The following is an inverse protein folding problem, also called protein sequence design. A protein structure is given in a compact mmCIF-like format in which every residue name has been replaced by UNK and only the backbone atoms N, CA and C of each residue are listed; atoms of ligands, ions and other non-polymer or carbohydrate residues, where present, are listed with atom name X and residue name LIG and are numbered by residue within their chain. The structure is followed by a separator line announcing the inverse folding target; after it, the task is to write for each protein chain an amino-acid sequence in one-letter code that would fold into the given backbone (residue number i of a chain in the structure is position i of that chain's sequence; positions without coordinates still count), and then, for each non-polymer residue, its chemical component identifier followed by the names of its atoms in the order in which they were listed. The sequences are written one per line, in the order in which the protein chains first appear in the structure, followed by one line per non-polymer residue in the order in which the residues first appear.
data_IF_477383943929
#
_entry.id   IF_477383943929
#
_cell.length_a   1.000
_cell.length_b   1.000
_cell.length_c   1.000
_cell.angle_alpha   90.00
_cell.angle_beta   90.00
_cell.angle_gamma   90.00
#
_symmetry.space_group_name_H-M   'P 1'
#
loop_
_entity.id
_entity.type
_entity.pdbx_description
1 polymer ?
#
# COMPACT_ATOMS: atom_id res chain seq x y z
N UNK A 1 32.04 -11.34 -2.91
CA UNK A 1 31.08 -10.88 -2.96
C UNK A 1 30.58 -10.32 -4.02
N UNK A 2 30.90 -8.94 -4.19
CA UNK A 2 30.72 -7.95 -5.56
C UNK A 2 29.93 -8.89 -6.27
N UNK A 3 30.99 -9.21 -7.34
CA UNK A 3 30.35 -10.73 -8.36
C UNK A 3 29.40 -11.38 -8.50
N UNK A 4 29.03 -12.59 -7.01
CA UNK A 4 28.38 -12.82 -6.88
C UNK A 4 26.57 -11.72 -6.80
N UNK A 5 26.68 -11.16 -6.33
CA UNK A 5 25.53 -10.11 -5.64
C UNK A 5 25.13 -9.37 -7.35
N UNK A 6 26.52 -8.84 -8.55
CA UNK A 6 25.99 -8.26 -9.52
C UNK A 6 25.32 -9.58 -10.16
N UNK A 7 26.27 -10.70 -10.10
CA UNK A 7 25.17 -11.92 -11.16
C UNK A 7 23.91 -12.03 -10.56
N UNK A 8 23.60 -11.96 -9.11
CA UNK A 8 22.53 -12.26 -8.87
C UNK A 8 21.42 -10.86 -8.95
N UNK A 9 21.91 -9.81 -9.36
CA UNK A 9 21.00 -8.40 -9.62
C UNK A 9 20.54 -8.98 -11.03
N UNK A 10 21.46 -9.24 -11.65
CA UNK A 10 21.59 -9.42 -13.16
C UNK A 10 20.26 -10.64 -13.32
N UNK A 11 20.43 -12.06 -12.48
CA UNK A 11 19.76 -12.89 -12.66
C UNK A 11 18.09 -12.68 -12.04
N UNK A 12 18.12 -11.72 -11.05
CA UNK A 12 16.73 -11.16 -10.53
C UNK A 12 16.04 -10.38 -11.66
N UNK A 13 16.82 -9.82 -12.71
CA UNK A 13 16.48 -8.79 -13.59
C UNK A 13 15.96 -9.51 -15.05
N UNK A 14 16.61 -10.52 -15.00
CA UNK A 14 16.46 -11.93 -16.25
C UNK A 14 15.67 -12.52 -16.00
N UNK A 15 14.68 -12.59 -14.35
CA UNK A 15 13.59 -13.66 -14.33
C UNK A 15 12.29 -12.66 -14.65
N UNK A 16 13.14 -11.44 -13.95
CA UNK A 16 11.66 -10.38 -14.32
C UNK A 16 10.83 -10.29 -15.66
N UNK A 17 12.09 -9.99 -16.67
CA UNK A 17 11.73 -10.12 -17.78
C UNK A 17 11.76 -11.69 -18.55
N UNK A 18 12.01 -12.56 -18.01
CA UNK A 18 11.57 -14.12 -18.41
C UNK A 18 10.22 -13.96 -18.06
N UNK A 19 9.71 -13.79 -17.08
CA UNK A 19 8.23 -13.84 -16.34
C UNK A 19 7.17 -12.65 -17.52
N UNK A 20 7.68 -11.76 -17.72
CA UNK A 20 6.93 -10.75 -18.64
C UNK A 20 6.88 -11.58 -19.88
N UNK A 21 7.84 -11.91 -20.79
CA UNK A 21 7.67 -12.28 -21.96
C UNK A 21 7.04 -14.11 -21.67
N UNK A 22 7.12 -14.88 -20.64
CA UNK A 22 6.42 -15.92 -20.44
C UNK A 22 4.76 -15.88 -20.10
N UNK A 23 4.34 -14.84 -19.83
CA UNK A 23 2.98 -14.24 -19.19
C UNK A 23 2.30 -13.64 -20.82
N UNK A 24 3.32 -13.38 -21.77
CA UNK A 24 3.10 -12.92 -22.93
C UNK A 24 2.50 -13.94 -24.00
N UNK A 25 3.56 -15.21 -23.72
CA UNK A 25 3.58 -16.22 -24.57
C UNK A 25 2.27 -17.31 -24.18
N UNK A 26 1.74 -17.17 -22.81
CA UNK A 26 0.64 -17.68 -21.90
C UNK A 26 -0.58 -16.88 -22.46
N UNK A 27 -0.67 -15.62 -23.04
CA UNK A 27 -1.78 -14.84 -23.69
C UNK A 27 -2.18 -16.05 -25.14
N UNK A 28 -0.87 -15.54 -25.76
CA UNK A 28 -0.61 -16.31 -27.04
C UNK A 28 -1.90 -17.82 -27.20
N UNK A 29 -0.78 -18.63 -25.72
CA UNK A 29 -1.30 -20.00 -25.73
C UNK A 29 -3.12 -20.02 -25.45
N UNK A 30 -3.16 -19.38 -24.76
CA UNK A 30 -4.34 -18.94 -23.79
C UNK A 30 -5.63 -18.88 -25.14
N UNK A 31 -5.54 -17.42 -26.29
CA UNK A 31 -6.29 -17.69 -27.13
C UNK A 31 -6.34 -18.65 -28.10
N UNK A 32 -5.29 -19.35 -28.80
CA UNK A 32 -5.21 -20.73 -29.40
C UNK A 32 -5.92 -21.64 -28.82
N UNK A 33 -6.58 -21.86 -27.23
CA UNK A 33 -7.39 -22.69 -26.85
C UNK A 33 -8.82 -22.23 -26.70
N UNK A 34 -9.06 -21.01 -26.83
CA UNK A 34 -9.96 -20.90 -26.58
C UNK A 34 -10.35 -20.21 -28.68
N UNK A 35 -9.44 -20.33 -29.41
CA UNK A 35 -9.91 -20.72 -31.01
C UNK A 35 -10.10 -19.32 -30.95
N UNK A 36 -9.50 -17.91 -30.76
CA UNK A 36 -9.55 -17.03 -31.02
C UNK A 36 -8.26 -16.06 -31.73
N UNK A 37 -8.17 -15.74 -32.90
CA UNK A 37 -7.10 -14.92 -33.31
C UNK A 37 -6.54 -14.11 -32.81
N UNK A 38 -5.44 -13.49 -33.15
CA UNK A 38 -4.23 -12.59 -32.76
C UNK A 38 -5.24 -10.91 -33.31
N UNK A 39 -6.62 -10.54 -32.84
CA UNK A 39 -7.14 -9.61 -33.85
C UNK A 39 -6.86 -8.29 -32.73
N UNK A 40 -6.73 -6.92 -33.53
CA UNK A 40 -6.25 -5.60 -32.64
C UNK A 40 -7.07 -5.54 -31.12
N UNK A 41 -8.31 -6.28 -30.52
CA UNK A 41 -9.03 -6.04 -29.51
C UNK A 41 -8.10 -7.26 -28.51
N UNK A 42 -8.18 -8.11 -29.13
CA UNK A 42 -7.46 -9.41 -28.23
C UNK A 42 -5.77 -8.93 -27.90
N UNK A 43 -5.24 -7.98 -28.92
CA UNK A 43 -3.73 -7.24 -28.94
C UNK A 43 -4.02 -6.55 -27.26
N UNK A 44 -5.13 -5.61 -27.50
CA UNK A 44 -5.00 -4.53 -26.70
C UNK A 44 -5.17 -5.04 -25.35
N UNK A 45 -5.70 -6.22 -25.26
CA UNK A 45 -5.92 -6.79 -23.67
C UNK A 45 -5.10 -7.11 -23.49
N UNK A 46 -4.12 -7.89 -24.36
CA UNK A 46 -3.00 -8.36 -23.61
C UNK A 46 -2.02 -6.71 -22.91
N UNK A 47 -1.61 -5.74 -24.19
CA UNK A 47 -1.03 -4.57 -23.37
C UNK A 47 -1.83 -3.98 -22.19
N UNK A 48 -2.75 -3.80 -21.83
CA UNK A 48 -3.63 -3.39 -20.99
C UNK A 48 -2.96 -4.20 -19.70
N UNK A 49 -2.92 -5.93 -19.34
CA UNK A 49 -3.22 -6.67 -18.97
C UNK A 49 -1.04 -6.29 -18.19
N UNK A 50 -0.50 -6.01 -19.59
CA UNK A 50 1.33 -6.08 -19.38
C UNK A 50 1.00 -4.72 -18.57
N UNK A 51 0.49 -3.35 -18.86
CA UNK A 51 0.74 -1.92 -17.85
C UNK A 51 -0.15 -2.60 -16.15
N UNK A 52 -1.30 -3.26 -16.38
CA UNK A 52 -1.65 -3.27 -15.04
C UNK A 52 -1.00 -4.00 -14.21
N UNK A 53 -0.06 -4.56 -14.94
CA UNK A 53 0.85 -5.84 -13.78
C UNK A 53 2.42 -4.91 -13.80
N UNK A 54 2.86 -4.10 -14.85
CA UNK A 54 3.89 -3.48 -14.50
C UNK A 54 3.44 -2.45 -13.42
N UNK A 55 2.41 -1.73 -13.38
CA UNK A 55 2.03 -0.67 -12.28
C UNK A 55 1.92 -1.36 -10.93
N UNK A 56 1.22 -3.05 -11.40
CA UNK A 56 0.98 -3.63 -9.93
C UNK A 56 2.22 -4.18 -9.20
N UNK A 57 3.41 -3.44 -9.67
CA UNK A 57 4.70 -4.10 -9.96
C UNK A 57 4.65 -5.74 -9.83
N UNK A 58 3.85 -6.36 -10.40
CA UNK A 58 3.94 -7.39 -10.49
C UNK A 58 5.06 -8.62 -11.30
N UNK A 59 5.68 -8.19 -12.10
CA UNK A 59 7.19 -8.22 -12.88
C UNK A 59 8.23 -8.32 -11.58
N UNK A 60 8.26 -7.97 -10.53
CA UNK A 60 9.28 -7.97 -9.15
C UNK A 60 9.51 -9.66 -8.76
N UNK A 61 9.79 -10.57 -9.69
CA UNK A 61 9.43 -11.84 -9.30
C UNK A 61 10.32 -11.80 -7.81
N UNK A 62 11.73 -11.78 -8.36
CA UNK A 62 12.64 -12.44 -7.15
C UNK A 62 13.19 -11.43 -5.74
N UNK A 63 11.97 -10.49 -5.63
CA UNK A 63 12.03 -10.16 -3.96
C UNK A 63 11.28 -10.83 -3.08
N UNK A 64 11.70 -10.91 -1.66
CA UNK A 64 11.53 -11.62 -0.84
C UNK A 64 10.08 -11.20 -0.53
N UNK A 65 9.93 -9.81 -0.91
CA UNK A 65 8.84 -8.94 0.31
C UNK A 65 7.51 -9.36 -0.63
N UNK A 66 7.31 -10.55 -1.61
CA UNK A 66 5.82 -10.66 -2.31
C UNK A 66 5.45 -12.78 -1.74
N UNK A 67 5.62 -12.31 -0.34
CA UNK A 67 4.23 -13.53 -0.15
C UNK A 67 3.04 -13.43 -0.83
N UNK A 68 2.18 -14.60 -0.26
CA UNK A 68 1.06 -14.89 -0.63
C UNK A 68 -0.15 -13.84 -1.38
N UNK A 69 0.36 -12.38 -0.49
CA UNK A 69 -0.39 -11.25 -0.21
C UNK A 69 0.06 -10.95 -1.78
N UNK A 70 0.88 -11.08 -2.35
CA UNK A 70 0.86 -10.68 -4.16
C UNK A 70 0.46 -11.45 -4.62
N UNK A 71 0.35 -12.59 -4.71
CA UNK A 71 -0.66 -13.56 -5.59
C UNK A 71 -1.83 -13.57 -5.25
N UNK A 72 -2.66 -12.56 -4.61
CA UNK A 72 -4.11 -12.23 -4.61
C UNK A 72 -4.29 -10.85 -5.42
N UNK A 73 -2.95 -10.34 -5.61
CA UNK A 73 -3.17 -9.18 -6.60
C UNK A 73 -2.87 -9.27 -7.73
N UNK A 74 -2.47 -10.89 -8.03
CA UNK A 74 -2.44 -11.44 -9.77
C UNK A 74 -3.70 -11.89 -10.03
N UNK A 75 -4.42 -12.17 -8.53
CA UNK A 75 -6.09 -12.98 -8.84
C UNK A 75 -6.80 -11.84 -8.73
N UNK A 76 -7.02 -10.67 -8.55
CA UNK A 76 -7.71 -9.74 -8.78
C UNK A 76 -7.30 -8.81 -10.02
N UNK A 77 -6.49 -8.52 -10.14
CA UNK A 77 -5.99 -7.63 -11.54
C UNK A 77 -6.50 -9.18 -12.79
N UNK A 78 -6.56 -10.52 -12.91
CA UNK A 78 -6.78 -10.98 -13.58
C UNK A 78 -8.47 -11.22 -13.98
N UNK A 79 -8.81 -11.05 -12.25
CA UNK A 79 -10.33 -11.17 -12.30
C UNK A 79 -10.93 -10.12 -13.05
N UNK A 80 -9.98 -9.00 -12.24
CA UNK A 80 -10.81 -7.26 -13.13
C UNK A 80 -11.05 -7.34 -14.91
N UNK A 81 -9.75 -7.81 -15.41
CA UNK A 81 -9.38 -8.42 -17.24
C UNK A 81 -10.61 -9.18 -17.65
N UNK A 82 -10.85 -10.55 -16.81
CA UNK A 82 -11.97 -11.00 -17.17
C UNK A 82 -13.24 -10.75 -17.39
N UNK A 83 -13.79 -10.06 -15.85
CA UNK A 83 -14.96 -9.16 -15.94
C UNK A 83 -15.25 -8.19 -16.79
N UNK A 84 -14.16 -7.05 -17.12
CA UNK A 84 -13.94 -6.25 -18.32
C UNK A 84 -14.07 -6.54 -19.90
N UNK A 85 -13.42 -7.74 -20.00
CA UNK A 85 -13.73 -8.35 -21.54
C UNK A 85 -14.77 -9.31 -21.97
N UNK A 86 -15.80 -9.78 -20.79
CA UNK A 86 -16.90 -10.21 -20.86
C UNK A 86 -18.05 -9.42 -20.89
N UNK A 87 -18.21 -8.35 -20.37
CA UNK A 87 -19.28 -6.84 -20.12
C UNK A 87 -18.61 -6.56 -21.67
N UNK A 88 -17.68 -6.96 -22.06
CA UNK A 88 -17.25 -5.89 -23.20
C UNK A 88 -17.62 -6.70 -24.16
N UNK A 89 -18.13 -7.66 -24.31
CA UNK A 89 -18.61 -8.80 -25.11
C UNK A 89 -17.40 -9.41 -26.34
N UNK A 90 -16.38 -9.19 -25.64
CA UNK A 90 -14.96 -9.20 -26.51
C UNK A 90 -14.50 -10.92 -26.09
N UNK A 91 -14.91 -11.92 -24.96
CA UNK A 91 -15.31 -13.24 -24.46
C UNK A 91 -16.08 -13.35 -23.95
N UNK A 92 -16.55 -14.77 -24.16
CA UNK A 92 -17.78 -15.44 -23.32
C UNK A 92 -17.18 -15.36 -22.07
N UNK A 93 -17.96 -15.35 -20.99
CA UNK A 93 -17.39 -15.95 -19.61
C UNK A 93 -16.66 -17.47 -19.27
N UNK A 94 -17.11 -18.32 -20.60
CA UNK A 94 -15.87 -19.17 -20.25
C UNK A 94 -15.03 -18.99 -21.02
N UNK A 95 -14.52 -18.79 -21.90
CA UNK A 95 -13.27 -18.03 -22.63
C UNK A 95 -12.77 -17.39 -21.78
N UNK A 96 -13.16 -16.56 -20.98
CA UNK A 96 -12.32 -15.53 -19.66
C UNK A 96 -12.07 -16.32 -18.83
N UNK A 97 -12.92 -17.48 -17.80
CA UNK A 97 -12.17 -18.26 -17.02
C UNK A 97 -11.30 -18.97 -17.60
N UNK A 98 -11.22 -19.91 -18.89
CA UNK A 98 -9.92 -20.32 -19.67
C UNK A 98 -9.03 -19.75 -19.65
N UNK A 99 -8.64 -18.63 -19.96
CA UNK A 99 -7.32 -17.83 -20.47
C UNK A 99 -7.05 -17.02 -19.06
N UNK A 100 -8.14 -16.30 -18.03
CA UNK A 100 -7.20 -15.61 -17.43
C UNK A 100 -7.26 -16.74 -16.15
N UNK A 101 -8.00 -18.16 -16.16
CA UNK A 101 -7.66 -18.88 -15.38
C UNK A 101 -6.44 -19.82 -15.38
N UNK A 102 -5.97 -20.14 -16.70
CA UNK A 102 -4.26 -20.27 -17.48
C UNK A 102 -3.42 -19.56 -16.75
N UNK A 103 -3.40 -18.11 -16.78
CA UNK A 103 -2.45 -17.37 -17.10
C UNK A 103 -2.68 -17.33 -15.51
N UNK A 104 -3.37 -16.79 -14.75
CA UNK A 104 -3.48 -16.92 -13.28
C UNK A 104 -2.21 -18.00 -12.65
N UNK A 105 -2.61 -19.35 -13.15
CA UNK A 105 -2.11 -20.28 -12.45
C UNK A 105 -0.62 -20.53 -13.33
N UNK A 106 -0.45 -20.23 -13.91
CA UNK A 106 0.52 -20.18 -14.43
C UNK A 106 1.74 -18.87 -14.09
N UNK A 107 1.14 -18.00 -13.55
CA UNK A 107 2.08 -16.78 -12.61
C UNK A 107 2.24 -17.09 -11.56
N UNK A 108 1.36 -17.70 -10.47
CA UNK A 108 1.72 -18.15 -9.47
C UNK A 108 2.44 -19.53 -8.73
N UNK A 109 2.60 -19.97 -10.20
CA UNK A 109 3.15 -21.15 -9.81
C UNK A 109 4.73 -20.74 -10.49
N UNK A 110 5.02 -19.64 -11.54
CA UNK A 110 6.34 -19.42 -11.39
C UNK A 110 6.86 -18.82 -10.62
N UNK A 111 6.10 -17.72 -9.95
CA UNK A 111 6.70 -17.14 -8.51
C UNK A 111 6.88 -17.65 -7.46
N UNK A 112 5.97 -18.85 -7.63
CA UNK A 112 6.72 -19.57 -6.31
C UNK A 112 7.85 -20.98 -6.58
N UNK A 113 7.95 -21.12 -7.85
CA UNK A 113 9.00 -21.87 -8.22
C UNK A 113 10.19 -20.69 -8.53
N UNK A 114 10.40 -19.47 -8.64
CA UNK A 114 11.19 -18.85 -8.46
C UNK A 114 12.15 -17.92 -7.06
N UNK A 115 10.93 -17.94 -6.40
CA UNK A 115 10.90 -17.70 -4.80
C UNK A 115 12.14 -18.49 -4.69
N UNK A 116 11.65 -20.10 -4.45
CA UNK A 116 11.95 -20.86 -3.91
C UNK A 116 13.48 -21.49 -4.41
N UNK A 117 13.75 -20.78 -5.53
CA UNK A 117 15.02 -21.95 -6.13
C UNK A 117 15.95 -20.54 -6.64
N UNK A 118 15.69 -18.77 -6.07
CA UNK A 118 16.64 -17.71 -6.80
C UNK A 118 16.65 -16.82 -5.08
N UNK A 119 15.59 -17.12 -4.56
CA UNK A 119 15.47 -16.18 -3.22
C UNK A 119 16.44 -16.38 -2.24
N UNK A 120 17.99 -16.29 -2.14
CA UNK A 120 18.36 -15.94 -0.93
C UNK A 120 18.37 -15.06 0.04
N UNK A 121 17.98 -15.39 1.62
CA UNK A 121 18.03 -14.38 2.59
C UNK A 121 18.91 -13.48 2.67
N UNK A 122 18.81 -12.28 2.51
CA UNK A 122 19.91 -11.60 2.81
C UNK A 122 19.84 -11.25 4.43
N UNK A 123 21.07 -11.12 4.79
CA UNK A 123 21.45 -11.38 6.61
C UNK A 123 21.81 -9.86 7.10
N UNK A 124 20.90 -9.38 7.93
CA UNK A 124 21.35 -7.89 8.39
C UNK A 124 21.56 -7.70 9.82
N UNK A 125 22.74 -7.17 9.81
CA UNK A 125 23.61 -6.79 11.11
C UNK A 125 22.56 -5.18 11.70
N UNK A 126 22.04 -5.01 12.74
CA UNK A 126 21.55 -3.57 13.41
C UNK A 126 22.88 -3.21 14.32
N UNK A 127 22.89 -2.13 13.98
CA UNK A 127 24.02 -1.05 14.86
C UNK A 127 23.58 0.10 16.01
N UNK A 128 23.83 -0.53 16.77
CA UNK A 128 22.74 0.79 17.63
C UNK A 128 21.91 0.35 18.01
N UNK A 129 20.91 1.51 18.96
CA UNK A 129 19.35 0.70 18.79
C UNK A 129 18.64 2.38 19.59
N UNK A 130 17.71 2.07 18.96
CA UNK A 130 16.35 3.35 19.37
C UNK A 130 14.85 2.95 19.57
N UNK A 131 14.02 3.64 19.96
CA UNK A 131 12.88 3.25 19.70
C UNK A 131 11.99 2.18 18.57
N UNK A 132 12.28 2.43 17.69
CA UNK A 132 12.21 1.63 16.81
C UNK A 132 12.86 0.08 16.16
N UNK A 133 13.99 0.15 17.13
CA UNK A 133 14.95 -1.36 16.84
C UNK A 133 13.74 -2.52 16.94
N UNK A 134 13.13 -2.68 18.27
CA UNK A 134 12.42 -3.93 18.44
C UNK A 134 11.29 -4.29 17.30
N UNK A 135 10.58 -3.04 16.85
CA UNK A 135 9.57 -3.17 15.90
C UNK A 135 10.19 -3.56 14.67
N UNK A 136 11.32 -3.03 14.19
CA UNK A 136 11.90 -3.80 12.72
C UNK A 136 12.72 -4.86 13.22
N UNK A 137 13.09 -5.49 14.42
CA UNK A 137 13.47 -6.75 14.66
C UNK A 137 12.35 -7.53 14.50
N UNK A 138 11.12 -7.51 15.12
CA UNK A 138 10.11 -8.38 15.19
C UNK A 138 9.69 -8.29 13.64
N UNK A 139 9.84 -7.07 13.11
CA UNK A 139 8.88 -7.46 11.90
C UNK A 139 10.13 -7.73 10.45
N UNK A 140 11.41 -7.80 10.62
CA UNK A 140 12.56 -8.74 10.37
C UNK A 140 12.36 -10.28 10.18
N UNK A 141 12.21 -10.88 11.69
CA UNK A 141 11.95 -12.05 12.19
C UNK A 141 10.66 -12.86 11.48
N UNK A 142 9.47 -11.65 11.65
CA UNK A 142 8.28 -12.45 11.15
C UNK A 142 8.32 -12.68 9.68
N UNK A 143 8.58 -11.60 8.72
CA UNK A 143 8.60 -11.56 7.57
C UNK A 143 9.84 -12.14 6.28
N UNK A 144 10.70 -12.55 7.00
CA UNK A 144 11.99 -13.82 6.46
C UNK A 144 12.80 -13.53 4.95
N UNK A 145 12.11 -12.12 5.12
CA UNK A 145 12.85 -11.41 3.67
C UNK A 145 14.64 -11.35 4.19
N UNK A 146 14.51 -11.08 5.41
CA UNK A 146 16.27 -11.11 6.02
C UNK A 146 16.41 -12.03 6.99
N UNK A 147 17.56 -12.46 7.22
CA UNK A 147 17.68 -13.45 8.07
C UNK A 147 18.50 -12.28 9.67
N UNK A 148 18.06 -11.80 10.78
CA UNK A 148 18.61 -11.50 11.94
C UNK A 148 20.07 -12.13 11.81
N UNK A 149 21.30 -11.57 12.24
CA UNK A 149 22.29 -11.86 12.44
C UNK A 149 22.95 -11.41 13.90
N UNK A 150 22.91 -10.28 14.46
CA UNK A 150 22.91 -10.00 15.51
C UNK A 150 22.43 -8.12 15.40
N UNK A 151 22.45 -7.49 16.78
CA UNK A 151 22.63 -5.94 17.11
C UNK A 151 23.92 -5.96 17.87
N UNK A 152 24.52 -4.78 17.17
CA UNK A 152 26.38 -4.32 17.73
C UNK A 152 25.92 -3.26 18.69
N UNK A 153 26.01 -3.31 19.65
CA UNK A 153 25.85 -2.02 20.80
C UNK A 153 27.33 -1.77 21.42
N UNK A 154 28.36 -1.69 20.97
CA UNK A 154 29.52 -0.95 21.29
C UNK A 154 29.34 0.57 21.84
N UNK A 155 29.94 1.07 22.22
CA UNK A 155 29.38 2.58 22.87
C UNK A 155 31.45 3.23 22.54
N UNK A 156 32.38 2.26 22.27
CA UNK A 156 33.17 2.54 21.84
C UNK A 156 33.38 2.51 20.15
N UNK A 157 33.25 3.61 19.30
CA UNK A 157 33.10 3.40 18.25
C UNK A 157 34.43 2.86 17.46
N UNK A 158 35.30 2.99 18.05
CA UNK A 158 36.75 2.03 17.30
C UNK A 158 36.47 0.83 17.90
N UNK A 159 36.15 0.32 18.58
CA UNK A 159 35.97 -1.49 19.00
C UNK A 159 34.15 -2.10 18.14
N UNK A 160 33.21 -0.96 17.97
CA UNK A 160 32.61 -0.89 17.18
C UNK A 160 32.73 -1.48 15.73
N UNK A 161 33.70 -0.53 15.26
CA UNK A 161 34.47 -0.52 13.76
C UNK A 161 34.93 -1.61 13.48
N UNK A 162 35.67 -2.20 14.32
CA UNK A 162 36.30 -3.28 14.15
C UNK A 162 35.56 -4.85 14.34
N UNK A 163 34.02 -4.50 15.00
CA UNK A 163 33.38 -5.85 15.13
C UNK A 163 32.56 -5.91 13.67
N UNK A 164 32.45 -4.77 12.91
CA UNK A 164 31.95 -4.56 11.76
C UNK A 164 32.66 -5.13 10.73
N UNK A 165 34.43 -4.43 10.84
CA UNK A 165 34.85 -5.52 9.81
C UNK A 165 35.20 -7.01 9.59
N UNK A 166 35.38 -7.05 11.57
CA UNK A 166 35.39 -8.61 11.13
C UNK A 166 34.53 -9.44 11.26
N UNK A 167 32.98 -8.86 10.94
CA UNK A 167 32.22 -9.47 10.83
C UNK A 167 31.59 -9.93 9.04
N UNK A 168 32.22 -8.27 8.50
CA UNK A 168 31.67 -8.26 7.14
C UNK A 168 32.94 -9.30 6.50
N UNK A 169 34.00 -9.51 6.81
CA UNK A 169 35.47 -9.99 6.73
C UNK A 169 35.04 -11.62 6.58
N UNK A 170 34.28 -12.21 7.17
CA UNK A 170 33.94 -13.26 7.71
C UNK A 170 32.77 -13.79 6.96
N UNK A 171 32.23 -12.97 6.06
CA UNK A 171 31.01 -13.06 5.63
C UNK A 171 29.72 -13.10 5.86
N UNK A 172 29.75 -12.94 7.22
CA UNK A 172 28.51 -12.90 8.13
C UNK A 172 27.05 -12.33 7.71
N UNK A 173 27.29 -10.96 7.05
CA UNK A 173 26.15 -10.03 6.61
C UNK A 173 26.22 -9.60 5.57
N UNK A 174 24.87 -9.13 5.10
CA UNK A 174 25.03 -8.61 3.77
C UNK A 174 24.10 -7.34 3.72
N UNK A 175 23.70 -6.49 4.89
CA UNK A 175 23.03 -5.91 5.05
C UNK A 175 23.10 -5.07 6.41
N UNK A 176 23.57 -3.97 6.53
CA UNK A 176 23.86 -3.15 8.20
C UNK A 176 22.94 -2.10 7.93
N UNK A 177 22.31 -1.77 8.78
CA UNK A 177 21.24 -0.66 9.72
C UNK A 177 21.96 -0.32 10.44
N UNK A 178 22.25 0.79 10.59
CA UNK A 178 22.74 1.85 11.34
C UNK A 178 21.92 2.87 12.31
N UNK A 179 21.29 2.40 13.51
CA UNK A 179 20.82 3.32 14.37
C UNK A 179 21.26 4.66 15.49
N UNK A 180 22.53 4.78 15.18
CA UNK A 180 23.11 5.56 16.23
C UNK A 180 23.37 7.33 15.26
N UNK A 181 23.65 7.19 13.99
CA UNK A 181 23.22 8.59 13.44
C UNK A 181 24.83 8.90 13.42
N UNK A 182 25.77 7.97 13.99
CA UNK A 182 27.33 8.59 13.85
C UNK A 182 28.40 7.54 13.45
N UNK A 183 28.18 6.69 13.13
CA UNK A 183 28.61 5.63 12.84
C UNK A 183 29.81 5.99 11.03
N UNK A 184 28.75 7.07 10.84
CA UNK A 184 29.60 7.44 9.51
C UNK A 184 30.45 8.85 10.10
N UNK A 185 30.33 9.44 11.35
CA UNK A 185 31.69 10.35 11.72
C UNK A 185 32.85 10.22 12.02
N UNK A 186 33.32 8.98 11.89
CA UNK A 186 34.31 8.19 12.19
C UNK A 186 34.78 8.24 10.24
N UNK A 187 36.21 9.08 10.04
CA UNK A 187 36.56 8.82 8.41
C UNK A 187 37.02 7.78 8.37
N UNK A 188 37.46 6.88 9.33
CA UNK A 188 38.18 5.47 8.76
C UNK A 188 37.13 4.44 8.57
N UNK A 189 36.13 4.35 9.75
CA UNK A 189 35.12 3.32 9.66
C UNK A 189 34.32 3.68 7.90
N UNK A 190 34.05 5.39 7.61
CA UNK A 190 33.24 5.83 6.63
C UNK A 190 33.84 5.31 5.70
N UNK A 191 35.41 5.74 5.16
CA UNK A 191 36.06 4.91 4.21
C UNK A 191 35.87 3.54 3.64
N UNK A 192 36.13 2.92 4.72
CA UNK A 192 35.92 1.09 4.85
C UNK A 192 34.49 0.44 4.43
N UNK A 193 33.32 1.50 5.25
CA UNK A 193 31.87 1.26 5.22
C UNK A 193 31.86 1.70 2.96
N UNK A 194 32.48 2.37 2.57
CA UNK A 194 32.67 2.88 1.43
C UNK A 194 33.20 1.48 0.43
N UNK A 195 34.17 0.77 0.40
CA UNK A 195 35.28 0.02 -0.20
C UNK A 195 33.55 -0.92 0.05
N UNK A 196 33.09 -1.48 1.01
CA UNK A 196 32.55 -2.61 1.36
C UNK A 196 31.20 -2.50 0.60
N UNK A 197 30.81 -1.16 0.49
CA UNK A 197 29.56 -0.55 -0.10
C UNK A 197 29.50 -1.27 -2.06
N UNK A 198 30.76 -0.62 -2.20
CA UNK A 198 31.17 -0.58 -3.98
C UNK A 198 31.18 -2.63 -3.57
N UNK A 199 31.94 -3.01 -2.97
CA UNK A 199 31.83 -4.80 -2.84
C UNK A 199 30.36 -5.67 -2.47
N UNK A 200 29.17 -4.78 -2.61
CA UNK A 200 27.94 -5.21 -1.98
C UNK A 200 27.38 -5.31 -0.84
N UNK A 201 28.54 -4.60 0.06
CA UNK A 201 27.46 -4.23 1.42
C UNK A 201 26.12 -2.94 1.12
N UNK A 202 25.29 -3.70 1.45
CA UNK A 202 23.83 -2.28 1.35
C UNK A 202 23.94 -1.66 2.43
N UNK A 203 24.38 -0.26 2.78
CA UNK A 203 24.38 0.42 3.87
C UNK A 203 23.03 1.26 4.21
N UNK A 204 21.69 1.05 4.90
CA UNK A 204 21.14 1.72 5.37
C UNK A 204 20.95 2.89 6.81
N UNK A 205 20.66 3.81 7.12
CA UNK A 205 20.50 4.62 7.70
C UNK A 205 19.05 4.21 8.35
N UNK A 206 18.67 4.17 9.74
CA UNK A 206 17.77 3.10 10.27
C UNK A 206 16.39 4.24 9.20
N UNK A 207 16.52 5.22 9.69
CA UNK A 207 15.16 5.87 8.63
C UNK A 207 15.05 5.30 7.48
N UNK A 208 15.92 5.67 6.66
CA UNK A 208 16.00 4.85 5.19
C UNK A 208 15.37 3.07 5.16
N UNK A 209 15.79 2.45 6.28
CA UNK A 209 15.64 1.30 6.38
C UNK A 209 14.21 0.85 6.85
N UNK A 210 13.87 1.96 7.61
CA UNK A 210 12.47 1.94 8.28
C UNK A 210 11.70 1.63 7.30
N UNK A 211 11.49 3.05 6.41
CA UNK A 211 10.81 3.47 5.39
C UNK A 211 10.72 2.86 4.11
N UNK A 212 11.79 2.13 3.78
CA UNK A 212 11.96 1.32 2.90
C UNK A 212 11.56 0.14 3.01
N UNK A 213 12.07 -0.95 3.92
CA UNK A 213 11.39 -2.25 4.62
C UNK A 213 9.38 -2.07 5.13
N UNK A 214 9.19 -1.02 5.72
CA UNK A 214 7.96 -1.02 6.68
C UNK A 214 7.10 -0.09 5.70
N UNK A 215 7.55 0.51 4.61
CA UNK A 215 6.75 1.72 3.86
C UNK A 215 5.68 2.45 4.56
N UNK A 216 6.09 2.67 6.21
CA UNK A 216 5.82 4.07 6.90
C UNK A 216 6.62 4.67 7.19
N UNK A 217 6.67 5.86 7.81
CA UNK A 217 7.71 7.04 8.29
C UNK A 217 7.60 6.47 9.94
N UNK A 218 8.76 6.94 10.89
CA UNK A 218 8.82 6.88 12.38
C UNK A 218 8.91 8.18 12.64
N UNK A 219 7.92 8.80 12.91
CA UNK A 219 7.71 10.19 13.26
C UNK A 219 7.80 10.51 14.33
N UNK A 220 7.91 9.78 15.46
CA UNK A 220 8.88 10.07 16.50
C UNK A 220 10.51 11.13 16.78
N UNK A 221 10.67 10.49 15.59
CA UNK A 221 12.24 10.36 14.84
C UNK A 221 12.50 11.53 13.75
N UNK A 222 11.44 12.15 13.60
CA UNK A 222 11.47 13.25 12.31
C UNK A 222 11.58 14.46 12.87
N UNK A 223 11.82 15.52 12.13
CA UNK A 223 12.24 16.94 12.94
C UNK A 223 11.91 17.67 11.60
N UNK A 224 11.68 19.18 11.76
CA UNK A 224 11.78 19.77 10.57
C UNK A 224 12.92 19.67 9.66
N UNK A 225 14.05 19.43 10.41
CA UNK A 225 14.82 19.93 9.49
C UNK A 225 14.51 18.69 8.14
N UNK A 226 14.74 16.96 8.74
CA UNK A 226 14.50 16.50 7.94
C UNK A 226 13.24 16.16 6.99
N UNK A 227 12.43 17.12 7.24
CA UNK A 227 11.12 17.29 5.79
C UNK A 227 11.78 18.44 5.12
N UNK A 228 12.51 19.07 5.60
CA UNK A 228 13.61 19.87 4.36
C UNK A 228 14.35 19.21 3.68
N UNK A 229 15.09 18.53 4.05
CA UNK A 229 15.95 17.78 3.52
C UNK A 229 15.76 16.72 2.56
N UNK A 230 14.62 16.17 2.79
CA UNK A 230 13.65 15.37 2.48
C UNK A 230 12.54 15.78 1.01
N UNK A 231 12.56 15.50 0.20
CA UNK A 231 11.80 15.48 -1.02
C UNK A 231 10.51 14.58 -0.64
N UNK A 232 9.34 14.92 -1.69
CA UNK A 232 7.99 13.98 -1.59
C UNK A 232 7.00 15.14 -0.85
N UNK A 233 7.39 15.88 0.08
CA UNK A 233 6.33 16.36 0.58
C UNK A 233 5.63 17.69 -0.60
N UNK A 234 6.47 18.21 -1.49
CA UNK A 234 6.32 19.36 -2.17
C UNK A 234 5.16 18.99 -3.23
N UNK A 235 3.95 18.69 -3.01
CA UNK A 235 3.15 17.65 -3.81
C UNK A 235 2.39 19.20 -4.64
N UNK A 236 2.31 20.52 -4.05
CA UNK A 236 1.96 21.55 -4.41
C UNK A 236 2.52 21.93 -5.95
N UNK A 237 3.39 21.79 -6.20
CA UNK A 237 4.17 22.35 -7.11
C UNK A 237 4.10 21.25 -8.67
N UNK A 238 3.63 20.31 -7.89
CA UNK A 238 3.42 19.11 -9.34
C UNK A 238 1.97 19.28 -9.84
N UNK A 239 1.24 20.51 -10.87
CA UNK A 239 0.25 20.53 -11.05
C UNK A 239 -0.17 19.88 -12.14
N UNK A 240 0.90 18.62 -13.22
CA UNK A 240 0.09 18.25 -14.06
C UNK A 240 -0.24 16.71 -13.45
N UNK A 241 0.55 16.38 -12.33
CA UNK A 241 0.57 15.32 -11.71
C UNK A 241 -1.23 15.01 -10.50
N UNK A 242 -1.16 16.39 -10.02
CA UNK A 242 -2.59 16.31 -9.50
C UNK A 242 -4.18 16.85 -10.36
N UNK A 243 -3.62 16.95 -11.69
CA UNK A 243 -4.55 17.32 -12.68
C UNK A 243 -5.01 16.02 -12.82
N UNK A 244 -3.70 15.39 -13.45
CA UNK A 244 -4.18 14.02 -14.06
C UNK A 244 -4.87 13.04 -12.68
N UNK A 245 -4.37 12.77 -11.65
CA UNK A 245 -5.11 12.61 -10.06
C UNK A 245 -6.52 12.80 -10.59
N UNK A 246 -7.13 13.98 -10.55
CA UNK A 246 -8.45 14.62 -10.58
C UNK A 246 -9.22 14.09 -11.55
N UNK A 247 -8.33 14.17 -12.93
CA UNK A 247 -8.99 13.59 -14.04
C UNK A 247 -9.59 12.16 -13.79
N UNK A 248 -8.47 11.20 -13.45
CA UNK A 248 -8.61 9.80 -12.92
C UNK A 248 -9.75 9.82 -11.88
N UNK A 249 -10.06 10.78 -10.55
CA UNK A 249 -10.87 10.30 -9.82
C UNK A 249 -12.24 10.37 -10.69
N UNK A 250 -12.25 11.84 -11.28
CA UNK A 250 -13.45 11.89 -11.99
C UNK A 250 -14.40 10.98 -13.00
N UNK A 251 -13.24 10.27 -13.62
CA UNK A 251 -13.33 9.20 -14.68
C UNK A 251 -13.99 7.65 -13.49
N UNK A 252 -13.23 7.18 -12.85
CA UNK A 252 -13.70 6.51 -11.46
C UNK A 252 -14.84 6.50 -11.20
N UNK A 253 -15.17 8.15 -10.67
CA UNK A 253 -16.10 8.53 -9.59
C UNK A 253 -17.78 8.31 -10.81
N UNK A 254 -17.28 8.52 -11.93
CA UNK A 254 -18.49 8.32 -12.72
C UNK A 254 -18.82 6.91 -13.22
N UNK A 255 -17.74 5.82 -13.61
CA UNK A 255 -17.49 4.74 -13.85
C UNK A 255 -18.33 3.86 -12.67
N UNK A 256 -17.76 3.88 -11.75
CA UNK A 256 -18.55 3.57 -10.45
C UNK A 256 -19.51 4.01 -10.10
N UNK A 257 -19.81 4.95 -10.42
CA UNK A 257 -21.11 5.58 -9.75
C UNK A 257 -22.26 5.19 -11.09
N UNK A 258 -21.94 5.01 -12.50
CA UNK A 258 -22.88 4.24 -13.57
C UNK A 258 -23.41 2.68 -12.92
N UNK A 259 -22.55 1.68 -12.22
CA UNK A 259 -22.29 0.70 -12.20
C UNK A 259 -22.70 0.70 -10.99
N UNK A 260 -23.01 1.06 -9.55
CA UNK A 260 -23.17 1.46 -8.47
C UNK A 260 -24.56 1.79 -8.26
N UNK A 261 -24.98 2.87 -9.49
CA UNK A 261 -26.60 3.14 -9.31
C UNK A 261 -27.91 1.91 -8.46
N UNK A 262 -27.62 1.25 -9.13
CA UNK A 262 -29.04 0.07 -9.16
C UNK A 262 -28.83 -0.31 -7.29
N UNK A 263 -27.73 -0.55 -7.07
CA UNK A 263 -26.63 -0.28 -5.26
C UNK A 263 -27.80 0.21 -4.42
N UNK A 264 -27.09 1.53 -5.06
CA UNK A 264 -27.33 2.63 -4.31
C UNK A 264 -28.76 2.90 -4.02
N UNK A 265 -29.66 3.34 -5.23
CA UNK A 265 -31.12 2.93 -5.26
C UNK A 265 -31.81 1.69 -4.18
N UNK A 266 -31.05 0.50 -4.52
CA UNK A 266 -31.46 -0.58 -3.17
C UNK A 266 -31.77 -0.06 -2.28
N UNK A 267 -30.24 0.20 -1.79
CA UNK A 267 -29.69 0.65 -0.26
C UNK A 267 -30.29 1.13 0.40
N UNK A 268 -30.66 2.98 -0.63
CA UNK A 268 -31.49 4.04 -0.12
C UNK A 268 -33.13 3.13 0.34
N UNK A 269 -33.80 2.28 -0.53
CA UNK A 269 -34.82 1.92 -0.16
C UNK A 269 -35.06 1.15 0.93
N UNK A 270 -34.13 0.60 1.27
CA UNK A 270 -33.61 -0.93 2.54
C UNK A 270 -33.66 0.18 3.95
N UNK A 271 -32.64 0.91 3.96
CA UNK A 271 -32.12 1.94 4.70
C UNK A 271 -33.57 2.77 5.04
N UNK A 272 -34.41 3.54 4.68
CA UNK A 272 -35.73 3.51 4.47
C UNK A 272 -36.56 3.31 5.04
N UNK A 273 -36.58 1.76 4.35
CA UNK A 273 -38.14 1.04 5.09
C UNK A 273 -37.41 0.49 6.79
N UNK A 274 -35.72 -0.08 6.96
CA UNK A 274 -35.66 -0.53 8.32
C UNK A 274 -35.61 0.47 9.26
N UNK A 275 -35.42 2.08 9.09
CA UNK A 275 -35.91 2.56 10.59
C UNK A 275 -35.85 3.82 9.80
N UNK A 276 -36.76 4.76 10.81
CA UNK A 276 -37.14 6.01 10.43
C UNK A 276 -36.05 7.29 10.43
N UNK A 277 -36.67 7.84 9.84
CA UNK A 277 -34.98 9.29 9.63
C UNK A 277 -35.07 9.17 8.04
N UNK A 278 -33.42 9.90 7.87
CA UNK A 278 -32.66 10.45 6.51
C UNK A 278 -32.23 9.18 6.72
N UNK A 279 -31.67 8.98 4.95
CA UNK A 279 -31.61 7.80 4.17
C UNK A 279 -30.23 8.44 4.42
N UNK A 280 -29.30 9.58 3.74
CA UNK A 280 -28.10 9.94 4.12
C UNK A 280 -27.88 10.10 5.79
N UNK A 281 -26.53 10.14 5.94
CA UNK A 281 -25.56 10.38 7.19
C UNK A 281 -25.16 11.56 6.49
N UNK A 282 -25.32 12.61 6.92
CA UNK A 282 -24.44 13.45 6.98
C UNK A 282 -23.23 14.19 8.57
N UNK A 283 -22.07 14.36 7.94
CA UNK A 283 -21.15 14.71 8.61
C UNK A 283 -19.71 15.81 8.41
N UNK A 284 -19.68 16.24 9.37
CA UNK A 284 -18.81 17.48 9.11
C UNK A 284 -17.31 16.79 9.63
N UNK A 285 -15.99 16.95 8.56
CA UNK A 285 -14.86 16.35 8.58
C UNK A 285 -13.83 17.48 8.26
N UNK A 286 -12.67 17.52 8.41
CA UNK A 286 -11.85 18.20 7.81
C UNK A 286 -11.04 17.22 6.61
N UNK A 287 -11.33 17.98 5.46
CA UNK A 287 -10.08 17.87 4.02
C UNK A 287 -8.81 18.85 4.32
N UNK A 288 -8.45 18.67 2.86
CA UNK A 288 -7.50 19.71 2.33
C UNK A 288 -7.11 20.96 2.92
N UNK A 289 -5.95 21.40 3.28
CA UNK A 289 -5.64 22.24 3.85
C UNK A 289 -6.66 22.91 5.12
N UNK A 290 -6.85 22.04 5.66
CA UNK A 290 -7.62 22.29 6.80
C UNK A 290 -8.73 22.52 6.98
N UNK A 291 -9.76 22.50 5.49
CA UNK A 291 -11.16 22.91 4.89
C UNK A 291 -12.23 22.37 5.42
N UNK A 292 -13.11 22.77 6.02
CA UNK A 292 -14.11 21.77 6.59
C UNK A 292 -14.87 21.32 5.46
N UNK A 293 -15.23 19.89 5.54
CA UNK A 293 -16.85 20.12 4.31
C UNK A 293 -17.19 18.77 4.96
N UNK A 294 -18.33 18.41 3.90
CA UNK A 294 -19.66 17.57 4.83
C UNK A 294 -19.38 15.87 3.82
N UNK A 295 -19.07 15.24 4.98
CA UNK A 295 -18.94 13.73 3.99
C UNK A 295 -20.33 12.89 4.11
N UNK A 296 -20.62 12.22 3.06
CA UNK A 296 -22.24 11.92 2.92
C UNK A 296 -21.99 10.12 2.29
N UNK A 297 -22.55 10.03 3.49
CA UNK A 297 -22.85 8.18 3.75
C UNK A 297 -24.35 7.72 3.68
N UNK A 298 -24.28 6.28 3.67
CA UNK A 298 -25.55 6.14 3.90
C UNK A 298 -25.88 5.38 5.44
N UNK A 299 -27.02 5.96 6.37
CA UNK A 299 -27.47 5.75 7.34
C UNK A 299 -26.99 4.23 7.93
N UNK A 300 -26.19 4.08 8.67
CA UNK A 300 -25.85 2.87 9.14
C UNK A 300 -26.23 2.30 10.75
N UNK A 301 -26.53 3.83 11.04
CA UNK A 301 -26.85 3.35 12.83
C UNK A 301 -28.06 3.96 12.90
N UNK A 302 -28.82 3.64 14.08
CA UNK A 302 -29.85 4.49 14.71
C UNK A 302 -29.89 6.12 15.22
N UNK A 303 -30.78 6.92 14.77
CA UNK A 303 -30.86 8.59 14.54
C UNK A 303 -30.42 8.77 16.02
N UNK A 304 -30.50 7.93 17.35
CA UNK A 304 -30.01 8.32 18.47
C UNK A 304 -28.49 7.88 18.65
N UNK A 305 -27.92 7.38 17.92
CA UNK A 305 -26.50 6.88 18.23
C UNK A 305 -25.19 7.85 18.53
N UNK A 306 -25.25 9.47 18.75
CA UNK A 306 -24.56 10.28 19.07
C UNK A 306 -24.96 10.79 19.92
N UNK A 307 -26.34 10.64 21.06
CA UNK A 307 -26.94 11.50 21.45
C UNK A 307 -25.86 12.21 23.15
N UNK A 308 -24.68 11.29 23.63
CA UNK A 308 -23.69 10.60 25.01
C UNK A 308 -22.65 11.42 24.26
N UNK A 309 -22.29 12.22 22.42
CA UNK A 309 -21.31 12.90 22.11
C UNK A 309 -20.76 12.22 20.85
N UNK A 310 -19.61 12.50 20.50
CA UNK A 310 -18.61 12.01 19.52
C UNK A 310 -18.13 11.21 19.89
N UNK A 311 -18.01 9.74 19.47
CA UNK A 311 -17.33 8.07 19.65
C UNK A 311 -16.62 7.82 18.44
N UNK A 312 -15.96 7.30 18.75
CA UNK A 312 -14.87 6.32 17.93
C UNK A 312 -16.23 5.06 17.60
N UNK A 313 -16.13 4.14 16.81
CA UNK A 313 -16.83 2.81 16.57
C UNK A 313 -16.22 1.88 17.12
N UNK A 314 -16.98 1.29 17.64
CA UNK A 314 -16.38 -0.35 18.22
C UNK A 314 -16.88 -1.37 18.06
N UNK A 315 -15.91 -2.19 17.80
CA UNK A 315 -16.26 -3.71 17.10
C UNK A 315 -17.41 -4.65 16.95
N UNK A 316 -18.19 -4.23 18.35
CA UNK A 316 -19.44 -5.06 18.44
C UNK A 316 -20.27 -3.53 18.75
N UNK A 317 -20.20 -2.61 17.77
CA UNK A 317 -21.63 -1.54 18.19
C UNK A 317 -22.93 -1.74 18.26
N UNK A 318 -23.56 -1.81 19.09
CA UNK A 318 -24.92 -2.11 19.50
C UNK A 318 -25.81 -0.71 18.71
N UNK A 319 -25.11 0.41 18.13
CA UNK A 319 -26.05 1.57 17.27
C UNK A 319 -26.25 1.04 16.16
N UNK A 320 -25.61 -0.32 15.59
CA UNK A 320 -25.23 -0.57 14.28
C UNK A 320 -26.93 -1.23 13.72
N UNK A 321 -27.53 -0.69 12.61
CA UNK A 321 -28.68 -1.56 12.33
C UNK A 321 -28.38 -2.92 11.83
N UNK A 322 -29.48 -3.60 11.78
CA UNK A 322 -29.22 -5.28 10.99
C UNK A 322 -28.58 -4.79 9.50
N UNK A 323 -28.71 -4.21 8.70
CA UNK A 323 -29.18 -3.86 7.28
C UNK A 323 -27.36 -2.54 7.35
N UNK A 324 -27.43 -1.83 8.31
CA UNK A 324 -25.95 -1.21 8.70
C UNK A 324 -24.80 -2.23 8.63
N UNK A 325 -24.97 -3.53 9.45
CA UNK A 325 -24.01 -4.68 9.55
C UNK A 325 -23.76 -4.89 8.04
N UNK A 326 -24.49 -4.98 7.25
CA UNK A 326 -24.15 -5.70 5.43
C UNK A 326 -23.42 -4.42 4.61
N UNK A 327 -23.83 -3.18 5.31
CA UNK A 327 -23.67 -2.19 4.61
C UNK A 327 -21.75 -2.08 4.26
N UNK A 328 -22.00 -2.05 5.94
CA UNK A 328 -20.47 -1.24 6.60
C UNK A 328 -19.30 -2.91 6.51
N UNK A 329 -19.90 -3.56 6.30
CA UNK A 329 -19.01 -5.22 6.01
C UNK A 329 -18.77 -5.07 4.11
N UNK A 330 -19.75 -4.54 3.77
CA UNK A 330 -19.14 -4.52 2.08
C UNK A 330 -18.79 -3.06 1.24
N UNK A 331 -18.62 -2.35 2.57
CA UNK A 331 -18.54 -0.62 2.50
C UNK A 331 -19.49 -0.05 1.38
N UNK A 332 -21.12 -0.31 1.55
CA UNK A 332 -22.18 -0.18 0.38
C UNK A 332 -22.19 1.48 1.22
N UNK A 333 -22.18 1.69 2.87
CA UNK A 333 -22.35 2.74 3.35
C UNK A 333 -21.76 3.72 3.14
N UNK A 334 -20.22 4.13 2.20
CA UNK A 334 -19.55 5.10 1.65
C UNK A 334 -19.64 4.94 0.22
N UNK A 335 -20.57 4.31 -0.55
CA UNK A 335 -21.00 4.85 -1.94
C UNK A 335 -21.55 6.06 -2.44
N UNK A 336 -21.91 6.83 -1.50
CA UNK A 336 -22.78 8.60 -1.73
C UNK A 336 -21.43 9.22 -1.50
N UNK A 337 -20.05 8.83 -1.21
CA UNK A 337 -19.00 9.44 -1.11
C UNK A 337 -18.49 9.75 -2.42
N UNK A 338 -18.74 9.14 -3.25
CA UNK A 338 -18.65 9.48 -4.53
C UNK A 338 -18.95 10.99 -5.55
N UNK A 339 -20.44 11.25 -4.70
CA UNK A 339 -20.10 12.24 -5.16
C UNK A 339 -19.33 13.58 -3.95
N UNK A 340 -19.04 13.52 -2.94
CA UNK A 340 -17.84 14.29 -2.13
C UNK A 340 -16.26 14.43 -3.25
N UNK A 341 -16.28 12.79 -4.08
CA UNK A 341 -15.12 12.87 -4.91
C UNK A 341 -15.48 13.40 -6.28
N UNK A 342 -16.60 14.25 -6.66
CA UNK A 342 -16.79 14.75 -7.89
C UNK A 342 -17.44 16.16 -7.73
N UNK A 343 -17.49 16.51 -6.57
CA UNK A 343 -17.16 18.25 -5.97
C UNK A 343 -15.82 18.30 -5.51
N UNK A 344 -15.12 17.66 -5.45
CA UNK A 344 -13.46 17.43 -5.30
C UNK A 344 -13.21 17.79 -3.69
N UNK A 345 -13.82 17.50 -3.10
CA UNK A 345 -13.71 17.54 -1.72
C UNK A 345 -13.12 16.40 -0.94
N UNK A 346 -12.83 15.45 -1.85
CA UNK A 346 -12.60 13.94 -1.95
C UNK A 346 -11.77 13.38 -2.67
N UNK A 347 -10.52 12.49 -2.83
CA UNK A 347 -10.16 11.85 -3.72
C UNK A 347 -10.60 10.41 -3.68
N UNK A 348 -10.48 9.53 -4.53
CA UNK A 348 -9.87 7.76 -4.37
C UNK A 348 -9.34 7.55 -3.32
N UNK A 349 -7.96 7.93 -3.23
CA UNK A 349 -6.89 7.89 -2.50
C UNK A 349 -6.23 8.95 -1.74
N UNK A 350 -6.78 8.96 -0.70
CA UNK A 350 -5.70 9.69 0.30
C UNK A 350 -5.83 9.32 1.57
N UNK A 351 -5.52 9.95 2.77
CA UNK A 351 -5.62 10.15 3.95
C UNK A 351 -7.02 9.48 4.70
N UNK A 352 -7.79 8.92 5.73
CA UNK A 352 -8.91 9.32 6.12
C UNK A 352 -9.80 10.19 6.55
N UNK A 353 -10.60 10.76 6.24
CA UNK A 353 -11.10 12.37 6.65
C UNK A 353 -11.33 12.08 8.21
N UNK A 354 -11.04 12.67 9.28
CA UNK A 354 -11.02 13.03 10.52
C UNK A 354 -12.01 13.87 11.15
N UNK A 355 -12.78 13.48 11.92
CA UNK A 355 -13.48 14.94 12.75
C UNK A 355 -12.38 15.82 13.57
N UNK A 356 -12.90 17.70 13.49
CA UNK A 356 -12.19 17.88 14.19
C UNK A 356 -12.19 17.94 15.37
N UNK A 357 -12.83 17.50 16.13
CA UNK A 357 -12.87 16.67 17.47
C UNK A 357 -11.76 15.75 17.90
N UNK A 358 -11.68 14.92 17.29
CA UNK A 358 -10.46 14.33 17.56
C UNK A 358 -9.55 14.48 16.80
N UNK A 359 -9.26 15.33 16.09
CA UNK A 359 -8.13 15.99 15.47
C UNK A 359 -7.26 17.07 16.94
N UNK A 360 -8.32 17.86 17.05
CA UNK A 360 -7.38 18.89 18.45
C UNK A 360 -6.92 17.99 19.39
N UNK A 361 -7.51 16.71 19.84
CA UNK A 361 -7.28 15.88 20.73
C UNK A 361 -5.30 15.18 19.70
N UNK A 362 -5.81 14.85 18.94
CA UNK A 362 -4.57 13.90 18.37
C UNK A 362 -3.37 14.44 18.26
N UNK A 363 -3.39 16.01 17.75
CA UNK A 363 -2.92 16.99 17.46
C UNK A 363 -1.63 17.94 18.95
N UNK A 364 -2.14 17.08 20.04
CA UNK A 364 -1.29 17.61 21.22
C UNK A 364 -0.64 16.14 21.81
N UNK A 365 -0.88 14.65 21.03
CA UNK A 365 0.12 13.57 21.44
C UNK A 365 0.86 13.38 20.32
N UNK A 366 0.40 13.41 19.40
CA UNK A 366 1.05 13.14 18.06
C UNK A 366 1.67 14.12 17.07
N UNK A 367 3.18 14.11 17.10
CA UNK A 367 3.42 15.33 16.36
C UNK A 367 3.99 14.92 14.43
N UNK A 368 3.46 15.95 14.05
CA UNK A 368 3.15 16.68 12.63
C UNK A 368 1.89 15.81 12.20
N UNK A 369 0.34 15.38 13.06
CA UNK A 369 -0.33 15.18 12.55
C UNK A 369 -1.41 15.91 11.46
N UNK A 370 -1.67 17.29 11.63
CA UNK A 370 -2.06 18.16 10.64
C UNK A 370 -1.17 17.88 9.41
N UNK A 371 -0.21 17.38 9.07
CA UNK A 371 0.49 16.92 7.94
C UNK A 371 -0.23 16.36 6.80
N UNK A 372 -1.04 15.21 7.41
CA UNK A 372 -2.07 14.18 6.68
C UNK A 372 -3.28 15.17 6.14
N UNK A 373 -3.15 16.88 6.19
CA UNK A 373 -4.23 17.21 5.50
C UNK A 373 -3.80 18.50 4.34
N UNK A 374 -2.18 17.94 4.08
CA UNK A 374 -1.94 18.52 2.93
C UNK A 374 -2.28 18.11 1.34
N UNK A 375 -2.84 16.60 1.66
CA UNK A 375 -3.86 16.38 0.32
C UNK A 375 -5.37 16.14 0.92
N UNK A 376 -6.04 16.00 -0.83
CA UNK A 376 -7.10 15.55 -0.11
C UNK A 376 -7.40 14.11 0.37
N UNK A 377 -8.38 13.86 0.94
CA UNK A 377 -8.87 13.02 1.81
C UNK A 377 -9.51 12.32 0.57
N UNK A 378 -9.13 10.57 1.14
CA UNK A 378 -9.70 9.69 0.58
C UNK A 378 -10.58 8.50 0.57
N UNK A 379 -11.26 8.02 -0.36
CA UNK A 379 -12.34 6.95 0.06
C UNK A 379 -11.62 5.84 0.35
N UNK A 380 -10.19 5.96 0.44
CA UNK A 380 -9.41 4.49 0.49
C UNK A 380 -8.17 5.21 0.66
N UNK A 381 -7.22 4.72 1.89
CA UNK A 381 -5.70 5.31 1.60
C UNK A 381 -4.82 4.16 2.04
N UNK A 382 -3.22 4.47 1.50
CA UNK A 382 -2.29 3.63 2.57
C UNK A 382 -2.59 3.05 3.47
N UNK A 383 -2.95 3.79 4.60
CA UNK A 383 -3.04 3.61 6.03
C UNK A 383 -4.70 2.01 6.44
N UNK A 384 -5.62 2.78 5.68
CA UNK A 384 -6.58 2.14 5.70
C UNK A 384 -6.06 0.47 5.27
N UNK A 385 -5.34 0.69 4.11
CA UNK A 385 -4.89 -1.33 3.20
C UNK A 385 -3.87 -1.63 4.02
N UNK A 386 -3.11 -0.93 4.89
CA UNK A 386 -1.84 -1.54 5.63
C UNK A 386 -2.21 -1.59 6.99
N UNK A 387 -3.17 -0.87 7.86
CA UNK A 387 -2.97 -1.08 9.03
C UNK A 387 -3.82 -1.35 9.36
N UNK A 388 -4.61 -2.07 10.08
CA UNK A 388 -6.27 -2.95 10.79
C UNK A 388 -7.23 -1.57 11.29
N UNK A 389 -8.28 -1.39 11.46
CA UNK A 389 -8.81 -0.84 12.11
C UNK A 389 -8.71 -1.09 13.99
N UNK A 390 -8.57 0.16 14.38
CA UNK A 390 -8.08 0.72 15.46
C UNK A 390 -8.85 2.20 16.04
N UNK A 391 -9.18 2.72 17.16
CA UNK A 391 -10.08 3.37 17.58
C UNK A 391 -8.93 4.30 19.37
N UNK A 392 -7.91 3.93 19.05
CA UNK A 392 -6.91 4.63 20.40
C UNK A 392 -6.23 5.74 19.39
N UNK A 393 -5.25 6.38 20.38
CA UNK A 393 -4.03 7.28 19.99
C UNK A 393 -3.16 6.46 19.26
N UNK A 394 -2.82 5.72 19.63
CA UNK A 394 -1.50 4.47 19.17
C UNK A 394 -2.07 3.85 17.89
N UNK A 395 -3.10 3.80 17.90
CA UNK A 395 -3.85 3.52 16.41
C UNK A 395 -3.90 4.33 15.89
N UNK A 396 -4.04 5.82 15.73
CA UNK A 396 -3.85 7.27 15.12
C UNK A 396 -2.50 7.49 14.45
N UNK A 397 -1.64 7.24 15.36
CA UNK A 397 -0.39 7.50 15.93
C UNK A 397 0.35 6.35 14.47
N UNK A 398 0.07 5.26 14.27
CA UNK A 398 0.47 4.41 13.42
C UNK A 398 0.08 4.65 12.59
N UNK A 399 -1.58 5.01 11.89
CA UNK A 399 -2.36 5.40 10.65
C UNK A 399 -1.26 6.63 9.96
N UNK A 400 -0.70 7.35 11.15
CA UNK A 400 -0.12 8.61 10.42
C UNK A 400 1.30 8.09 9.94
N UNK A 401 1.89 7.42 10.36
CA UNK A 401 2.98 6.90 9.57
C UNK A 401 2.74 6.43 8.66
N UNK A 402 1.81 5.63 7.79
CA UNK A 402 1.74 4.91 6.48
C UNK A 402 1.14 6.85 5.91
N UNK A 403 0.00 7.24 6.71
CA UNK A 403 -0.11 8.60 5.41
C UNK A 403 0.56 9.55 5.31
N UNK A 404 1.54 9.84 6.28
CA UNK A 404 2.66 10.47 5.57
C UNK A 404 3.53 10.09 4.63
N UNK A 405 3.61 8.30 4.85
CA UNK A 405 4.65 7.59 3.75
C UNK A 405 3.92 7.76 2.50
N UNK A 406 2.52 7.75 2.60
CA UNK A 406 1.47 7.84 1.33
C UNK A 406 1.85 9.64 0.69
N UNK A 407 1.93 10.51 1.11
CA UNK A 407 2.22 11.70 0.92
C UNK A 407 3.64 11.99 0.48
N UNK A 408 4.76 11.46 0.94
CA UNK A 408 5.90 11.75 0.74
C UNK A 408 6.02 10.66 -0.58
N UNK A 409 5.28 10.17 -0.96
CA UNK A 409 5.68 8.96 -2.38
C UNK A 409 4.53 8.97 -3.45
N UNK A 410 3.61 9.87 -3.16
CA UNK A 410 2.12 10.31 -3.62
C UNK A 410 2.65 10.30 -5.10
N UNK A 411 1.93 9.48 -5.83
CA UNK A 411 2.10 9.26 -7.65
C UNK A 411 0.94 8.25 -8.25
N UNK A 412 0.38 8.38 -9.34
CA UNK A 412 -0.43 7.61 -9.98
C UNK A 412 -0.37 6.30 -9.54
N UNK A 413 1.20 5.57 -9.74
CA UNK A 413 1.16 4.61 -9.33
C UNK A 413 0.68 3.71 -8.80
N UNK A 414 1.28 4.41 -7.62
CA UNK A 414 0.84 4.55 -6.11
C UNK A 414 -0.63 4.45 -6.09
N UNK A 415 -1.37 5.32 -6.30
CA UNK A 415 -2.87 5.53 -6.16
C UNK A 415 -3.32 3.97 -6.77
N UNK A 416 -2.82 3.31 -7.74
CA UNK A 416 -3.82 2.48 -8.64
C UNK A 416 -3.21 1.13 -7.49
N UNK A 417 -2.06 0.87 -7.24
CA UNK A 417 -1.43 -0.19 -6.00
C UNK A 417 -2.21 0.07 -4.77
N UNK A 418 -3.22 1.54 -3.94
CA UNK A 418 -3.60 1.29 -3.11
C UNK A 418 -5.38 0.77 -3.32
N UNK A 419 -5.53 1.33 -4.62
CA UNK A 419 -6.86 0.39 -5.07
C UNK A 419 -7.06 -1.22 -4.78
N UNK A 420 -6.31 -1.54 -6.40
CA UNK A 420 -5.52 -2.77 -6.04
C UNK A 420 -5.86 -3.26 -4.69
N UNK A 421 -5.05 -2.78 -3.94
CA UNK A 421 -4.85 -3.59 -2.67
C UNK A 421 -6.74 -3.33 -1.62
N UNK A 422 -7.64 -2.13 -2.17
CA UNK A 422 -8.61 -2.16 -1.41
C UNK A 422 -8.94 -3.14 -2.01
N UNK A 423 -9.65 -3.34 -3.44
CA UNK A 423 -9.88 -4.20 -3.75
C UNK A 423 -9.81 -6.03 -3.43
N UNK A 424 -8.51 -5.91 -3.31
CA UNK A 424 -8.79 -7.48 -2.51
C UNK A 424 -9.20 -7.21 -0.80
N UNK A 425 -8.69 -6.14 0.19
CA UNK A 425 -9.07 -6.42 1.13
C UNK A 425 -10.97 -6.71 1.59
N UNK A 426 -11.43 -5.64 0.15
CA UNK A 426 -12.95 -5.81 0.04
C UNK A 426 -13.47 -7.63 0.11
N UNK A 427 -13.22 -7.86 -1.29
CA UNK A 427 -13.47 -9.14 -1.78
C UNK A 427 -13.19 -10.40 -0.66
N UNK A 428 -12.01 -10.14 0.33
CA UNK A 428 -11.29 -11.46 1.48
C UNK A 428 -11.94 -10.98 2.66
N UNK A 429 -12.51 -9.87 2.48
CA UNK A 429 -13.22 -9.53 3.95
C UNK A 429 -12.18 -9.67 5.07
N UNK A 430 -10.83 -9.04 4.85
CA UNK A 430 -9.94 -8.37 5.84
C UNK A 430 -10.01 -7.21 6.32
N UNK A 431 -11.09 -6.69 5.97
CA UNK A 431 -11.20 -5.02 6.35
C UNK A 431 -11.36 -4.87 7.52
N UNK A 432 -11.27 -5.32 8.68
CA UNK A 432 -12.20 -5.56 9.87
C UNK A 432 -11.31 -6.35 10.82
#
# INVERSE_FOLDING_TARGET
VGNRKMAMSGVRKNFSYLFGILTVAMYFIGLIIINRGLGFRNAMIIVSALIAYYIANVYNVATNKYKLKDMTTVIVINGILMTVTTFSKIFTFYEGIILFGIITIFQIAFRYIVIMAVVEKERVVFVGENDYTEDLLESVKKDGQYVFVTSLNNTDMKALGKEILELYNTKKFDVLVDFTDKLLRDPKITEKLLQYKLEGLQYYNYLEFYETYENKLPISHLSPKWFLENTGFEIYHNNFNLKAKRLLDLLFALLIGIFAAPVIVLAAIIVKLESKGPIFFIQERIGEGNKKFNIVKFRSMTTDAEKDGPQWASKNDNRVTKFGKIMRATRIDELPQLWNVLRGEMSFVGPRPEREYFIQQLEKEIPYYNLRHTVKPGLTGWAQVMYPYGASVEDAYRKLQYDLYYIKHHSIPFDVKVLLKTVTIVIFGKGR
#
